data_IF_297279289623
#
_entry.id   IF_297279289623
#
_cell.length_a   1.000
_cell.length_b   1.000
_cell.length_c   1.000
_cell.angle_alpha   90.00
_cell.angle_beta   90.00
_cell.angle_gamma   90.00
#
_symmetry.space_group_name_H-M   'P 1'
#
loop_
_entity.id
_entity.type
_entity.pdbx_description
1 polymer ?
#
# COMPACT_ATOMS: atom_id res chain seq x y z
N UNK A 1 -24.88 -23.67 -13.21
CA UNK A 1 -24.68 -22.18 -14.02
C UNK A 1 -23.11 -21.80 -14.58
N UNK A 2 -22.83 -21.07 -15.25
CA UNK A 2 -21.90 -20.42 -16.08
C UNK A 2 -21.40 -18.59 -15.29
N UNK A 3 -20.22 -18.92 -14.51
CA UNK A 3 -19.38 -18.19 -14.23
C UNK A 3 -19.46 -16.79 -15.26
N UNK A 4 -19.65 -15.48 -14.83
CA UNK A 4 -19.19 -14.46 -15.76
C UNK A 4 -17.70 -14.48 -16.09
N UNK A 5 -17.21 -13.84 -17.31
CA UNK A 5 -16.29 -13.68 -17.63
C UNK A 5 -15.29 -12.47 -16.43
N UNK A 6 -13.57 -12.44 -16.05
CA UNK A 6 -13.62 -11.87 -14.80
C UNK A 6 -13.49 -10.15 -15.35
N UNK A 7 -12.60 -10.06 -16.57
CA UNK A 7 -12.52 -8.52 -16.85
C UNK A 7 -13.59 -7.73 -17.28
N UNK A 8 -14.80 -8.19 -17.19
CA UNK A 8 -16.10 -7.71 -16.70
C UNK A 8 -16.19 -6.99 -15.58
N UNK A 9 -15.83 -7.28 -14.53
CA UNK A 9 -15.90 -6.64 -13.36
C UNK A 9 -14.94 -6.62 -12.27
N UNK A 10 -13.67 -7.04 -12.79
CA UNK A 10 -12.50 -7.28 -11.38
C UNK A 10 -11.34 -6.22 -12.01
N UNK A 11 -10.98 -5.08 -11.38
CA UNK A 11 -10.43 -4.58 -11.43
C UNK A 11 -9.35 -4.55 -10.58
N UNK A 12 -7.99 -5.34 -11.14
CA UNK A 12 -6.81 -5.57 -10.87
C UNK A 12 -5.63 -4.49 -9.89
N UNK A 13 -6.00 -3.62 -11.03
CA UNK A 13 -5.18 -2.24 -10.82
C UNK A 13 -5.58 -1.37 -9.57
N UNK A 14 -4.49 -0.57 -8.68
CA UNK A 14 -4.64 -0.35 -7.49
C UNK A 14 -5.11 1.19 -7.74
N UNK A 15 -6.22 2.00 -7.06
CA UNK A 15 -6.67 2.90 -7.24
C UNK A 15 -6.10 3.90 -5.70
N UNK A 16 -5.50 4.84 -6.38
CA UNK A 16 -4.68 5.80 -5.21
C UNK A 16 -5.42 7.25 -5.18
N UNK A 17 -5.98 7.43 -4.07
CA UNK A 17 -6.83 8.84 -4.39
C UNK A 17 -6.29 9.80 -3.30
N UNK A 18 -5.37 10.81 -4.42
CA UNK A 18 -4.51 12.07 -3.50
C UNK A 18 -4.91 13.29 -4.22
N UNK A 19 -5.83 14.09 -3.12
CA UNK A 19 -5.71 15.71 -3.72
C UNK A 19 -6.68 15.71 -4.72
N UNK A 20 -8.18 14.49 -4.75
CA UNK A 20 -8.72 14.43 -5.46
C UNK A 20 -8.84 13.79 -6.96
N UNK A 21 -7.90 13.22 -6.89
CA UNK A 21 -7.39 12.59 -7.88
C UNK A 21 -7.38 11.17 -7.80
N UNK A 22 -6.97 10.14 -8.82
CA UNK A 22 -7.02 8.79 -8.33
C UNK A 22 -5.81 8.43 -9.51
N UNK A 23 -4.76 7.85 -8.80
CA UNK A 23 -3.49 7.40 -9.82
C UNK A 23 -3.45 5.51 -9.62
N UNK A 24 -3.45 5.25 -11.05
CA UNK A 24 -3.75 4.04 -11.23
C UNK A 24 -2.16 3.03 -11.29
N UNK A 25 -1.91 2.20 -10.28
CA UNK A 25 -1.35 1.18 -10.29
C UNK A 25 -1.60 0.14 -10.83
N UNK A 26 -0.37 -0.29 -12.01
CA UNK A 26 -1.02 -1.39 -13.04
C UNK A 26 -0.63 -2.39 -11.73
N UNK A 27 -1.35 -3.47 -11.73
CA UNK A 27 -1.27 -5.24 -11.12
C UNK A 27 0.29 -5.80 -11.75
N UNK A 28 1.01 -6.12 -10.81
CA UNK A 28 2.39 -6.75 -11.70
C UNK A 28 2.09 -7.98 -12.11
N UNK A 29 2.69 -8.46 -12.87
CA UNK A 29 2.62 -9.74 -13.77
C UNK A 29 3.21 -10.99 -12.46
N UNK A 30 2.87 -12.26 -12.49
CA UNK A 30 3.07 -13.29 -11.65
C UNK A 30 4.72 -13.77 -11.52
N UNK A 31 5.57 -13.36 -11.62
CA UNK A 31 7.38 -12.75 -11.73
C UNK A 31 7.44 -11.72 -10.53
N UNK A 32 6.78 -10.71 -11.00
CA UNK A 32 7.02 -9.78 -10.23
C UNK A 32 6.45 -9.93 -8.81
N UNK A 33 5.17 -10.07 -8.83
CA UNK A 33 4.24 -10.62 -7.63
C UNK A 33 5.30 -10.91 -6.79
N UNK A 34 5.58 -12.62 -7.09
CA UNK A 34 6.07 -13.35 -6.41
C UNK A 34 7.60 -12.95 -5.90
N UNK A 35 8.38 -12.05 -6.72
CA UNK A 35 9.53 -11.96 -6.23
C UNK A 35 9.28 -10.50 -4.85
N UNK A 36 7.89 -9.80 -5.21
CA UNK A 36 7.73 -9.20 -4.02
C UNK A 36 7.73 -9.72 -3.19
N UNK A 37 6.57 -10.73 -3.47
CA UNK A 37 6.28 -11.32 -1.71
C UNK A 37 7.75 -12.17 -0.82
N UNK A 38 8.43 -12.73 -2.23
CA UNK A 38 9.44 -13.36 -1.57
C UNK A 38 10.87 -12.48 -0.34
N UNK A 39 11.08 -11.20 -1.93
CA UNK A 39 12.36 -10.44 -0.88
C UNK A 39 11.55 -9.19 -0.34
N UNK A 40 10.66 -9.38 -0.50
CA UNK A 40 10.02 -7.37 0.33
C UNK A 40 9.07 -7.73 1.39
N UNK A 41 8.31 -8.86 1.55
CA UNK A 41 7.34 -9.10 2.24
C UNK A 41 8.01 -10.13 3.16
N UNK A 42 8.12 -11.15 2.95
CA UNK A 42 8.10 -12.50 3.63
C UNK A 42 10.11 -12.43 4.28
N UNK A 43 10.80 -12.13 3.78
CA UNK A 43 12.26 -11.77 4.28
C UNK A 43 12.58 -10.41 5.04
N UNK A 44 11.71 -9.44 5.48
CA UNK A 44 11.23 -8.39 6.64
C UNK A 44 12.52 -7.67 6.67
N UNK A 45 13.15 -7.38 6.02
CA UNK A 45 14.87 -6.81 5.79
C UNK A 45 15.10 -6.39 4.59
N UNK A 46 14.47 -5.01 3.33
CA UNK A 46 15.25 -4.40 2.96
C UNK A 46 15.79 -3.42 3.97
N UNK A 47 16.97 -3.36 3.82
CA UNK A 47 17.68 -1.78 3.95
C UNK A 47 16.54 -0.44 3.30
N UNK A 48 16.61 0.17 4.41
CA UNK A 48 15.63 1.20 4.32
C UNK A 48 15.88 2.30 2.57
N UNK A 49 17.64 2.20 1.97
CA UNK A 49 17.24 2.44 0.70
C UNK A 49 16.66 1.71 -0.36
N UNK A 50 17.25 0.18 0.04
CA UNK A 50 16.43 -1.05 -1.00
C UNK A 50 14.31 -0.51 -1.03
N UNK A 51 13.89 -0.23 0.05
CA UNK A 51 12.78 -0.05 0.26
C UNK A 51 11.88 1.15 -0.87
N UNK A 52 12.84 2.35 -0.21
CA UNK A 52 12.67 3.18 -1.08
C UNK A 52 12.55 3.24 -2.74
N UNK A 53 13.54 2.32 -3.14
CA UNK A 53 13.72 1.86 -4.37
C UNK A 53 12.41 1.24 -4.97
N UNK A 54 12.06 -0.03 -4.46
CA UNK A 54 11.05 -1.00 -4.28
C UNK A 54 9.75 0.17 -4.61
N UNK A 55 9.38 1.04 -3.41
CA UNK A 55 8.38 1.31 -3.28
C UNK A 55 8.02 2.29 -4.56
N UNK A 56 8.93 3.02 -5.27
CA UNK A 56 9.16 3.84 -6.86
C UNK A 56 9.08 2.86 -7.56
N UNK A 57 9.83 1.73 -7.89
CA UNK A 57 9.46 0.74 -8.98
C UNK A 57 7.61 0.32 -9.25
N UNK A 58 7.44 -0.32 -8.21
CA UNK A 58 6.12 -0.48 -7.63
C UNK A 58 4.93 0.26 -8.43
N UNK A 59 5.30 1.53 -8.19
CA UNK A 59 4.29 2.78 -8.83
C UNK A 59 4.05 2.67 -10.41
N UNK A 60 5.11 2.24 -11.05
CA UNK A 60 5.10 1.92 -12.57
C UNK A 60 5.22 3.46 -13.19
N UNK A 61 3.60 3.67 -14.00
CA UNK A 61 3.04 4.86 -14.52
C UNK A 61 2.74 5.81 -13.80
N UNK A 62 2.28 5.31 -12.81
CA UNK A 62 1.80 6.21 -11.93
C UNK A 62 3.05 7.28 -11.17
N UNK A 63 4.24 7.12 -11.30
CA UNK A 63 5.11 7.14 -10.56
C UNK A 63 5.42 9.10 -11.37
N UNK A 64 5.21 8.49 -12.83
CA UNK A 64 5.87 10.06 -13.40
C UNK A 64 4.44 11.27 -13.21
N UNK A 65 3.26 10.82 -13.31
CA UNK A 65 2.02 11.54 -12.56
C UNK A 65 1.88 11.97 -11.67
N UNK A 66 2.21 11.31 -10.76
CA UNK A 66 2.38 12.08 -9.38
C UNK A 66 3.87 13.07 -9.27
N UNK A 67 4.77 13.10 -10.08
CA UNK A 67 6.02 13.98 -10.38
C UNK A 67 5.45 15.36 -10.77
N UNK A 68 4.57 15.06 -12.05
CA UNK A 68 3.91 16.08 -12.97
C UNK A 68 3.16 16.74 -12.04
N UNK A 69 2.38 16.14 -10.97
CA UNK A 69 1.34 16.81 -10.38
C UNK A 69 1.45 17.42 -9.12
N UNK A 70 3.41 17.36 -9.38
CA UNK A 70 3.97 17.97 -7.96
C UNK A 70 3.71 17.11 -6.77
N UNK A 71 3.06 16.37 -6.72
CA UNK A 71 2.82 15.39 -5.14
C UNK A 71 4.49 15.31 -4.64
N UNK A 72 4.42 15.48 -3.52
CA UNK A 72 5.53 15.87 -2.20
C UNK A 72 6.30 14.40 -1.94
N UNK A 73 7.18 14.18 -1.40
CA UNK A 73 7.49 13.30 -1.82
C UNK A 73 7.48 12.34 -1.06
N UNK A 74 6.70 12.51 0.50
CA UNK A 74 6.33 11.61 1.46
C UNK A 74 5.22 11.10 0.96
N UNK A 75 4.47 11.80 0.01
CA UNK A 75 2.61 11.16 -0.74
C UNK A 75 3.31 10.01 -1.41
N UNK A 76 4.40 10.73 -2.48
CA UNK A 76 4.82 9.59 -2.97
C UNK A 76 5.49 7.75 -2.74
N UNK A 77 6.31 7.90 -1.22
CA UNK A 77 6.56 6.90 -0.70
C UNK A 77 5.30 6.34 -0.08
N UNK A 78 4.52 7.03 0.27
CA UNK A 78 3.09 6.17 1.47
C UNK A 78 2.07 5.63 0.40
N UNK A 79 1.68 6.19 -1.38
CA UNK A 79 1.48 5.21 -2.17
C UNK A 79 2.54 4.06 -2.73
N UNK A 80 3.75 4.38 -2.58
CA UNK A 80 4.23 3.20 -3.12
C UNK A 80 4.63 2.17 -2.24
N UNK A 81 4.83 2.04 -0.60
CA UNK A 81 4.71 1.45 0.10
C UNK A 81 3.25 1.08 0.40
N UNK A 82 1.68 1.46 0.33
CA UNK A 82 1.02 0.67 -0.28
C UNK A 82 0.30 0.03 -1.31
N UNK A 83 0.90 0.33 -2.14
CA UNK A 83 1.25 -0.58 -3.47
C UNK A 83 1.90 -2.03 -3.29
N UNK A 84 3.18 -1.57 -2.45
CA UNK A 84 4.05 -3.08 -1.49
C UNK A 84 3.07 -3.71 -1.06
N UNK A 85 2.81 -3.27 -0.43
CA UNK A 85 1.72 -4.08 1.15
C UNK A 85 0.75 -4.68 -0.09
N UNK A 86 -0.34 -4.03 -0.81
CA UNK A 86 -1.41 -4.34 -1.58
C UNK A 86 -1.31 -5.66 -2.43
N UNK A 87 0.02 -5.45 -3.52
CA UNK A 87 0.51 -6.82 -4.41
C UNK A 87 1.80 -7.75 -3.34
N UNK A 88 2.27 -7.14 -2.42
CA UNK A 88 3.03 -8.12 -2.05
C UNK A 88 2.52 -9.31 -0.72
N UNK A 89 1.96 -8.80 -0.14
CA UNK A 89 0.95 -9.25 1.21
C UNK A 89 -0.37 -9.21 0.75
N UNK A 90 -1.36 -8.55 0.63
CA UNK A 90 -2.48 -8.79 0.99
C UNK A 90 -3.60 -7.38 0.48
N UNK A 91 -4.67 -6.86 -0.05
CA UNK A 91 -5.26 -5.89 -0.06
C UNK A 91 -6.03 -5.09 1.24
N UNK A 92 -6.20 -6.54 2.20
CA UNK A 92 -6.48 -5.56 3.30
C UNK A 92 -5.27 -4.86 4.28
N UNK A 93 -4.26 -5.43 4.27
CA UNK A 93 -2.76 -4.77 4.83
C UNK A 93 -2.46 -3.62 3.89
N UNK A 94 -2.67 -3.53 2.84
CA UNK A 94 -2.69 -2.14 2.12
C UNK A 94 -3.36 -0.82 3.08
N UNK A 95 -4.79 -1.63 2.87
CA UNK A 95 -5.70 0.07 3.65
C UNK A 95 -5.24 0.08 4.84
N UNK A 96 -4.86 -0.82 5.60
CA UNK A 96 -4.23 -0.44 7.04
C UNK A 96 -3.39 0.57 6.98
N UNK A 97 -2.09 0.27 5.83
CA UNK A 97 -1.31 0.93 5.46
C UNK A 97 -2.04 2.70 5.16
N UNK A 98 -2.44 2.56 4.67
CA UNK A 98 -2.99 3.42 3.64
C UNK A 98 -3.59 4.53 4.40
N UNK A 99 -4.79 3.96 5.43
CA UNK A 99 -5.21 5.12 7.31
C UNK A 99 -4.19 5.08 7.74
N UNK A 100 -3.68 4.11 8.39
CA UNK A 100 -3.15 3.97 9.94
C UNK A 100 -1.34 3.85 9.68
N UNK A 101 -1.05 4.16 9.03
CA UNK A 101 0.76 4.49 8.50
C UNK A 101 1.11 5.77 9.61
N UNK A 102 0.10 6.62 9.88
CA UNK A 102 0.80 8.09 10.67
C UNK A 102 0.10 7.74 12.21
N UNK A 103 -1.06 7.16 12.21
CA UNK A 103 -1.21 6.81 13.31
C UNK A 103 -0.77 6.82 14.76
N UNK A 104 0.45 6.42 14.75
CA UNK A 104 1.84 6.58 15.86
C UNK A 104 2.16 7.72 16.38
N UNK A 105 2.11 8.94 15.01
CA UNK A 105 2.62 10.60 14.87
C UNK A 105 1.33 11.05 15.98
N UNK A 106 0.17 10.53 15.74
CA UNK A 106 -0.71 11.10 16.42
C UNK A 106 -1.24 10.84 17.93
N UNK A 107 -0.95 9.88 18.30
CA UNK A 107 -1.49 8.92 19.40
C UNK A 107 -1.04 8.06 20.18
N UNK A 108 -0.66 8.72 21.52
CA UNK A 108 -0.07 7.73 22.30
C UNK A 108 -0.74 6.47 22.26
N UNK A 109 0.05 5.49 21.49
CA UNK A 109 -0.56 3.76 21.25
C UNK A 109 -0.54 3.23 22.61
N UNK A 110 0.46 3.53 23.40
CA UNK A 110 0.27 2.85 24.81
C UNK A 110 -0.69 3.18 25.27
N UNK A 111 -1.10 4.44 25.75
CA UNK A 111 -2.13 4.92 26.33
C UNK A 111 -3.48 4.45 25.65
N UNK A 112 -3.68 4.46 24.49
CA UNK A 112 -4.85 3.96 23.96
C UNK A 112 -5.14 2.67 24.38
N UNK A 113 -3.96 1.49 24.62
CA UNK A 113 -4.22 0.45 24.64
C UNK A 113 -4.60 0.25 26.02
N UNK A 114 -4.55 1.05 27.23
CA UNK A 114 -4.62 0.78 28.22
C UNK A 114 -6.27 1.21 28.73
N UNK A 115 -6.53 2.52 27.68
CA UNK A 115 -8.33 3.02 27.51
C UNK A 115 -9.25 1.37 26.62
N UNK A 116 -8.83 0.63 25.99
CA UNK A 116 -9.75 -0.02 25.33
C UNK A 116 -9.42 -1.47 26.14
N UNK A 117 -8.13 -1.75 26.67
CA UNK A 117 -8.33 -2.98 27.59
C UNK A 117 -9.56 -2.77 28.92
N UNK A 118 -9.49 -1.47 29.04
CA UNK A 118 -10.23 -0.89 30.59
C UNK A 118 -12.30 -1.25 29.96
N UNK A 119 -12.10 -0.52 28.83
CA UNK A 119 -13.37 -0.76 28.11
C UNK A 119 -14.29 -1.87 27.79
N UNK A 120 -13.25 -3.16 27.81
CA UNK A 120 -13.49 -4.51 27.51
C UNK A 120 -14.15 -5.30 28.89
N UNK A 121 -13.44 -4.76 29.79
CA UNK A 121 -14.25 -5.43 31.28
C UNK A 121 -15.58 -4.62 31.85
N UNK A 122 -16.18 -4.09 31.19
CA UNK A 122 -17.76 -3.42 31.06
C UNK A 122 -18.62 -3.76 30.24
#
# INVERSE_FOLDING_TARGET
MALKDLDTFFEPDLQLPIRGKHYTVPAPDFDEAKRLREEVVANSALPAPAQTHEAINILGPALDEMIADNLPWPMILHAGRTAIAHYGASPDIAEIHWYMAQLGKFVDLAKVAVQLAAARKT
#
